data_IF_231413217641
#
_entry.id   IF_231413217641
#
_cell.length_a   1.000
_cell.length_b   1.000
_cell.length_c   1.000
_cell.angle_alpha   90.00
_cell.angle_beta   90.00
_cell.angle_gamma   90.00
#
_symmetry.space_group_name_H-M   'P 1'
#
loop_
_entity.id
_entity.type
_entity.pdbx_description
1 polymer ?
#
# COMPACT_ATOMS: atom_id res chain seq x y z
N UNK A 1 -6.09 25.57 13.29
CA UNK A 1 -5.28 25.26 12.73
C UNK A 1 -5.31 23.90 11.47
N UNK A 2 -6.64 23.36 10.69
CA UNK A 2 -6.88 22.52 9.81
C UNK A 2 -6.63 22.70 8.57
N UNK A 3 -7.05 24.39 8.49
CA UNK A 3 -7.25 24.93 7.05
C UNK A 3 -6.17 25.42 6.59
N UNK A 4 -4.53 25.36 7.50
CA UNK A 4 -3.57 25.54 6.43
C UNK A 4 -2.88 24.65 6.34
N UNK A 5 -3.19 23.30 7.41
CA UNK A 5 -2.56 22.20 7.15
C UNK A 5 -2.79 20.93 5.66
N UNK A 6 -4.44 21.76 5.23
CA UNK A 6 -5.22 20.83 4.67
C UNK A 6 -4.61 21.82 3.00
N UNK A 7 -4.14 23.09 3.18
CA UNK A 7 -3.99 23.80 1.89
C UNK A 7 -2.44 23.22 1.59
N UNK A 8 -1.50 22.83 3.09
CA UNK A 8 -0.12 22.77 2.61
C UNK A 8 -0.63 21.11 1.37
N UNK A 9 -1.25 20.15 2.54
CA UNK A 9 -1.27 19.02 2.00
C UNK A 9 -1.94 19.14 0.42
N UNK A 10 -2.32 19.97 -0.02
CA UNK A 10 -3.48 20.11 -1.55
C UNK A 10 -2.34 20.28 -2.30
N UNK A 11 -1.29 21.70 -1.57
CA UNK A 11 0.01 21.82 -2.30
C UNK A 11 1.08 21.11 -2.73
N UNK A 12 1.26 20.16 -1.70
CA UNK A 12 2.12 18.91 -1.73
C UNK A 12 1.76 17.82 -2.71
N UNK A 13 0.64 17.10 -2.17
CA UNK A 13 -0.19 16.40 -3.12
C UNK A 13 0.09 16.51 -4.27
N UNK A 14 -0.35 17.97 -5.19
CA UNK A 14 -0.82 18.57 -5.81
C UNK A 14 0.61 18.45 -6.84
N UNK A 15 1.41 18.80 -6.38
CA UNK A 15 3.04 18.74 -6.81
C UNK A 15 3.74 17.21 -7.07
N UNK A 16 3.46 16.88 -6.24
CA UNK A 16 4.14 15.57 -6.46
C UNK A 16 3.03 14.31 -7.40
N UNK A 17 1.63 14.87 -7.36
CA UNK A 17 1.31 14.33 -8.81
C UNK A 17 0.92 14.51 -9.68
N UNK A 18 1.66 16.10 -9.93
CA UNK A 18 2.39 16.50 -11.18
C UNK A 18 2.95 15.95 -11.67
N UNK A 19 4.52 15.98 -10.58
CA UNK A 19 5.60 15.57 -10.90
C UNK A 19 5.61 13.67 -11.28
N UNK A 20 4.62 13.32 -10.87
CA UNK A 20 4.24 11.79 -10.73
C UNK A 20 3.68 11.45 -12.24
N UNK A 21 2.99 12.08 -13.10
CA UNK A 21 2.22 12.33 -13.79
C UNK A 21 3.34 13.02 -15.23
N UNK A 22 4.01 13.81 -14.83
CA UNK A 22 5.07 13.60 -15.90
C UNK A 22 6.51 12.68 -16.02
N UNK A 23 6.48 12.09 -14.76
CA UNK A 23 7.32 10.66 -15.19
C UNK A 23 6.68 9.53 -15.21
N UNK A 24 5.44 9.72 -16.29
CA UNK A 24 4.36 8.76 -16.57
C UNK A 24 4.11 7.51 -15.23
N UNK A 25 4.27 7.83 -13.83
CA UNK A 25 4.23 6.85 -12.97
C UNK A 25 2.63 7.13 -12.57
N UNK A 26 1.77 8.06 -12.87
CA UNK A 26 0.69 8.42 -12.59
C UNK A 26 -0.11 8.41 -13.74
N UNK A 27 -1.63 8.35 -13.98
CA UNK A 27 -2.63 8.65 -15.17
C UNK A 27 -3.12 9.93 -14.31
N UNK A 28 -3.85 10.33 -15.39
CA UNK A 28 -4.93 12.11 -15.07
C UNK A 28 -5.33 11.88 -13.89
N UNK A 29 -6.49 10.30 -13.80
CA UNK A 29 -7.06 9.91 -12.61
C UNK A 29 -6.38 9.65 -11.47
N UNK A 30 -5.06 9.04 -11.76
CA UNK A 30 -4.01 8.72 -10.63
C UNK A 30 -3.80 9.80 -9.74
N UNK A 31 -3.61 10.94 -10.86
CA UNK A 31 -3.19 12.28 -9.44
C UNK A 31 -4.42 12.80 -9.07
N UNK A 32 -5.48 13.08 -9.35
CA UNK A 32 -6.90 12.60 -8.88
C UNK A 32 -6.71 12.33 -7.40
N UNK A 33 -6.54 11.20 -7.47
CA UNK A 33 -6.35 9.86 -6.34
C UNK A 33 -5.60 10.40 -5.56
N UNK A 34 -4.15 10.41 -5.77
CA UNK A 34 -3.32 11.14 -5.44
C UNK A 34 -2.96 12.59 -4.25
N UNK A 35 -3.97 13.41 -4.94
CA UNK A 35 -4.25 14.58 -4.55
C UNK A 35 -5.15 14.44 -3.44
N UNK A 36 -6.23 13.73 -3.72
CA UNK A 36 -7.71 13.20 -2.60
C UNK A 36 -6.60 12.49 -1.19
N UNK A 37 -6.24 12.00 -1.44
CA UNK A 37 -5.32 10.59 -0.83
C UNK A 37 -3.78 11.28 0.31
N UNK A 38 -3.48 12.45 -0.46
CA UNK A 38 -2.38 13.14 0.00
C UNK A 38 -2.45 14.21 0.84
N UNK A 39 -3.44 14.79 0.58
CA UNK A 39 -4.51 16.10 1.18
C UNK A 39 -5.34 15.67 2.16
N UNK A 40 -5.94 14.64 2.38
CA UNK A 40 -6.43 14.17 3.67
C UNK A 40 -5.49 13.59 4.49
N UNK A 41 -4.14 12.70 4.53
CA UNK A 41 -3.33 12.09 4.76
C UNK A 41 -2.64 12.86 5.79
N UNK A 42 -1.93 14.12 4.79
CA UNK A 42 -1.11 15.11 5.46
C UNK A 42 -1.96 15.81 6.25
N UNK A 43 -3.10 16.14 5.59
CA UNK A 43 -4.01 17.19 6.02
C UNK A 43 -4.88 17.26 8.09
N UNK A 44 -4.91 15.71 7.86
CA UNK A 44 -5.78 15.65 9.21
C UNK A 44 -4.62 14.44 9.88
N UNK A 45 -3.29 13.84 9.06
CA UNK A 45 -2.83 12.82 9.60
C UNK A 45 -1.82 13.33 10.51
N UNK A 46 -1.10 14.31 9.41
CA UNK A 46 0.55 15.42 10.51
C UNK A 46 1.01 15.38 9.14
N UNK A 47 2.46 15.46 9.41
CA UNK A 47 3.38 15.86 8.42
C UNK A 47 3.82 14.46 8.32
N UNK A 48 4.28 13.46 9.51
CA UNK A 48 4.75 12.60 10.09
C UNK A 48 3.93 11.05 9.01
N UNK A 49 2.28 11.68 9.06
CA UNK A 49 1.94 10.60 8.34
C UNK A 49 2.40 10.78 6.58
N UNK A 50 1.83 12.29 6.38
CA UNK A 50 2.52 12.58 4.94
C UNK A 50 3.65 11.89 4.62
N UNK A 51 4.95 12.05 5.26
CA UNK A 51 6.20 11.93 4.76
C UNK A 51 6.41 10.27 4.71
N UNK A 52 5.73 9.12 5.73
CA UNK A 52 5.21 7.70 5.48
C UNK A 52 4.76 7.76 4.22
N UNK A 53 3.50 8.23 3.65
CA UNK A 53 3.08 8.38 2.31
C UNK A 53 3.90 8.68 1.12
N UNK A 54 5.00 9.22 1.06
CA UNK A 54 5.63 9.97 0.45
C UNK A 54 6.25 9.20 0.33
N UNK A 55 7.11 8.51 1.41
CA UNK A 55 8.01 7.26 1.24
C UNK A 55 7.59 6.09 0.70
N UNK A 56 6.63 5.20 1.19
CA UNK A 56 5.66 3.97 -0.03
C UNK A 56 5.55 4.69 -0.96
N UNK A 57 5.09 6.13 -1.74
CA UNK A 57 5.25 6.41 -3.15
C UNK A 57 6.36 6.12 -4.20
N UNK A 58 7.16 7.40 -3.18
CA UNK A 58 8.89 6.93 -4.11
C UNK A 58 9.07 5.54 -3.83
N UNK A 59 9.51 5.41 -2.80
CA UNK A 59 10.12 3.69 -2.98
C UNK A 59 9.18 2.72 -3.90
N UNK A 60 7.93 2.49 -3.57
CA UNK A 60 7.21 1.51 -4.82
C UNK A 60 7.52 2.42 -5.77
N UNK A 61 7.65 3.53 -6.39
CA UNK A 61 7.41 4.32 -7.71
C UNK A 61 8.88 3.71 -8.18
N UNK A 62 10.29 3.83 -7.73
CA UNK A 62 11.15 3.84 -8.12
C UNK A 62 11.47 2.10 -8.41
N UNK A 63 10.83 0.97 -7.40
CA UNK A 63 10.79 -0.36 -7.86
C UNK A 63 10.29 -0.29 -9.27
N UNK A 64 9.12 0.07 -9.46
CA UNK A 64 8.15 0.18 -10.94
C UNK A 64 8.59 0.42 -12.11
N UNK A 65 10.04 1.46 -12.02
CA UNK A 65 10.89 1.58 -12.87
C UNK A 65 12.64 0.79 -12.88
N UNK A 66 12.67 -0.11 -11.85
CA UNK A 66 13.77 -0.48 -11.44
C UNK A 66 13.70 -2.05 -12.64
N UNK A 67 14.89 -1.98 -13.64
CA UNK A 67 14.82 -3.17 -14.16
C UNK A 67 13.65 -3.20 -14.99
N UNK A 68 12.95 -2.23 -15.37
CA UNK A 68 11.67 -2.16 -16.49
C UNK A 68 11.30 -3.07 -17.30
N UNK A 69 12.97 -3.16 -18.31
CA UNK A 69 13.10 -4.01 -19.57
C UNK A 69 12.84 -5.49 -19.76
N UNK A 70 13.21 -5.75 -17.87
CA UNK A 70 13.19 -7.28 -17.29
C UNK A 70 12.45 -7.51 -17.07
N UNK A 71 11.19 -6.71 -16.78
CA UNK A 71 9.96 -6.98 -16.43
C UNK A 71 9.32 -6.50 -17.09
N UNK A 72 9.32 -5.95 -18.56
CA UNK A 72 8.68 -6.07 -20.06
C UNK A 72 8.37 -7.11 -20.01
N UNK A 73 9.17 -7.72 -20.73
CA UNK A 73 9.23 -9.76 -21.62
C UNK A 73 8.72 -10.22 -20.73
N UNK A 74 8.45 -10.14 -19.22
CA UNK A 74 7.30 -10.99 -18.19
C UNK A 74 6.76 -10.51 -18.30
N UNK A 75 5.87 -9.08 -18.13
CA UNK A 75 5.11 -8.45 -18.31
C UNK A 75 4.21 -8.21 -20.29
N UNK A 76 4.62 -9.05 -21.03
CA UNK A 76 4.10 -8.95 -21.64
C UNK A 76 2.98 -9.98 -21.87
N UNK A 77 3.05 -11.42 -20.77
CA UNK A 77 2.52 -12.40 -20.41
C UNK A 77 1.69 -11.86 -19.43
N UNK A 78 1.50 -10.53 -18.79
CA UNK A 78 0.61 -10.28 -17.52
C UNK A 78 -0.21 -8.97 -17.89
N UNK A 79 -0.36 -8.24 -18.77
CA UNK A 79 -1.21 -7.33 -19.26
C UNK A 79 -1.02 -6.56 -18.14
N UNK A 80 0.03 -5.52 -17.16
CA UNK A 80 -0.26 -4.97 -15.98
C UNK A 80 0.12 -3.45 -16.36
N UNK A 81 -1.11 -2.51 -16.78
CA UNK A 81 -0.79 -1.31 -16.87
C UNK A 81 0.32 -0.20 -16.29
N UNK A 82 1.37 0.38 -16.96
CA UNK A 82 2.36 1.11 -15.96
C UNK A 82 1.92 2.06 -15.38
N UNK A 83 0.64 2.53 -15.42
CA UNK A 83 0.31 3.94 -14.57
C UNK A 83 -0.74 3.76 -14.05
N UNK A 84 -0.17 4.01 -12.43
CA UNK A 84 -1.45 4.18 -11.09
C UNK A 84 -2.80 5.03 -11.38
N UNK A 85 -3.24 4.31 -11.53
CA UNK A 85 -5.32 4.76 -12.14
C UNK A 85 -5.95 5.58 -10.44
N UNK A 86 -7.03 6.30 -10.61
CA UNK A 86 -7.98 6.82 -9.08
C UNK A 86 -7.87 5.11 -8.73
N UNK A 87 -8.12 4.40 -9.19
CA UNK A 87 -8.90 2.81 -8.49
C UNK A 87 -7.92 2.39 -7.79
N UNK A 88 -6.61 2.37 -8.21
CA UNK A 88 -5.22 1.55 -7.72
C UNK A 88 -4.67 2.83 -6.77
N UNK A 89 -4.69 3.88 -6.70
CA UNK A 89 -4.44 5.19 -5.72
C UNK A 89 -5.27 5.55 -4.60
N UNK A 90 -6.56 4.78 -4.49
CA UNK A 90 -7.60 4.64 -3.59
C UNK A 90 -7.36 3.56 -3.06
N UNK A 91 -7.32 2.29 -3.69
CA UNK A 91 -6.52 1.61 -2.88
C UNK A 91 -5.79 1.27 -1.85
N UNK A 92 -4.71 1.47 -2.45
CA UNK A 92 -3.58 1.98 -1.06
C UNK A 92 -3.44 2.89 -0.82
N UNK A 93 -4.24 3.87 -0.75
CA UNK A 93 -4.02 4.83 -0.04
C UNK A 93 -5.40 5.75 0.73
N UNK A 94 -6.72 5.05 0.23
CA UNK A 94 -7.81 5.20 0.79
C UNK A 94 -8.07 4.98 2.48
N UNK A 95 -7.74 3.99 2.72
CA UNK A 95 -7.92 3.38 4.09
C UNK A 95 -7.12 4.34 4.85
N UNK A 96 -5.73 4.59 4.64
CA UNK A 96 -4.86 5.74 5.24
C UNK A 96 -5.72 6.96 5.42
N UNK A 97 -6.40 7.32 4.21
CA UNK A 97 -7.09 8.87 4.77
C UNK A 97 -8.13 8.50 5.06
N UNK A 98 -8.96 7.32 5.21
CA UNK A 98 -9.93 7.38 6.16
C UNK A 98 -9.56 7.45 7.78
N UNK A 99 -8.55 6.60 7.81
CA UNK A 99 -8.06 6.71 9.51
C UNK A 99 -7.50 8.38 10.01
N UNK A 100 -6.91 9.14 8.79
CA UNK A 100 -6.39 10.29 8.82
C UNK A 100 -7.61 11.21 9.52
N UNK A 101 -9.00 10.90 8.84
CA UNK A 101 -10.59 11.93 8.62
C UNK A 101 -10.31 11.38 10.16
N UNK A 102 -10.56 9.71 10.37
CA UNK A 102 -11.05 9.76 11.72
C UNK A 102 -10.38 10.00 13.16
N UNK A 103 -9.07 10.16 12.95
CA UNK A 103 -7.87 10.90 13.70
C UNK A 103 -8.50 12.19 14.28
N UNK A 104 -8.45 13.11 13.36
CA UNK A 104 -9.06 14.12 13.51
C UNK A 104 -10.93 14.47 13.86
N UNK A 105 -11.30 13.63 13.36
CA UNK A 105 -12.83 13.59 14.00
C UNK A 105 -13.05 13.16 15.62
N UNK A 106 -12.34 12.09 15.59
CA UNK A 106 -12.31 11.59 17.18
C UNK A 106 -11.31 11.90 17.94
N UNK A 107 -10.79 12.96 17.99
CA UNK A 107 -9.42 13.03 18.53
C UNK A 107 -9.82 14.80 18.34
N UNK A 108 -8.79 15.45 17.89
CA UNK A 108 -8.54 16.83 17.15
C UNK A 108 -9.76 17.66 17.31
N UNK A 109 -11.07 17.30 17.00
CA UNK A 109 -12.10 18.07 16.84
C UNK A 109 -12.97 18.64 18.33
N UNK A 110 -13.00 16.93 19.38
CA UNK A 110 -13.31 17.26 20.60
C UNK A 110 -12.25 18.24 21.40
N UNK A 111 -11.30 18.55 20.85
CA UNK A 111 -10.03 19.42 21.55
C UNK A 111 -9.54 17.92 22.74
N UNK A 112 -9.21 17.02 21.99
CA UNK A 112 -8.14 15.89 22.55
C UNK A 112 -7.11 16.16 22.11
N UNK A 113 -5.55 16.06 22.99
CA UNK A 113 -4.49 16.01 22.70
C UNK A 113 -4.40 14.25 22.18
N UNK A 114 -3.29 14.31 21.10
CA UNK A 114 -3.26 13.20 20.45
C UNK A 114 -2.08 12.52 21.35
N UNK A 115 -1.45 13.37 21.70
CA UNK A 115 0.26 12.34 22.64
C UNK A 115 -0.77 11.87 24.15
N UNK A 116 -0.37 10.68 24.29
CA UNK A 116 -1.11 9.43 25.05
C UNK A 116 -2.41 9.31 24.74
N UNK A 117 -3.09 9.39 24.01
CA UNK A 117 -4.68 9.42 23.48
C UNK A 117 -4.82 8.08 22.85
N UNK A 118 -5.41 6.91 23.42
CA UNK A 118 -5.65 5.35 22.76
C UNK A 118 -6.25 5.07 22.00
N UNK A 119 -7.33 6.51 21.68
CA UNK A 119 -7.77 6.23 20.09
C UNK A 119 -6.69 6.72 19.07
N UNK A 120 -6.16 8.01 19.18
CA UNK A 120 -5.12 8.44 18.17
C UNK A 120 -3.92 7.27 18.06
N UNK A 121 -3.50 6.65 19.29
CA UNK A 121 -2.59 5.38 19.01
C UNK A 121 -3.27 4.37 18.08
N UNK A 122 -4.06 3.73 18.22
CA UNK A 122 -4.94 2.83 17.84
C UNK A 122 -4.66 3.06 16.16
N UNK A 123 -5.05 4.37 15.84
CA UNK A 123 -5.37 4.79 14.41
C UNK A 123 -3.94 5.02 13.86
N UNK A 124 -3.28 5.49 14.43
CA UNK A 124 -1.71 5.76 13.97
C UNK A 124 -1.17 4.45 13.71
N UNK A 125 -1.36 3.47 15.01
CA UNK A 125 -0.79 2.07 14.35
C UNK A 125 -1.16 0.89 13.00
N UNK A 126 -2.80 1.73 13.14
CA UNK A 126 -3.41 1.12 12.06
C UNK A 126 -2.89 1.17 10.54
N UNK A 127 -2.50 2.85 10.72
CA UNK A 127 -2.19 3.84 9.60
C UNK A 127 -0.86 3.25 9.14
N UNK A 128 0.25 3.35 9.78
CA UNK A 128 1.37 2.48 9.64
C UNK A 128 1.60 0.98 9.02
N UNK A 129 0.52 0.25 9.83
CA UNK A 129 -0.02 -1.25 9.31
C UNK A 129 -0.49 -1.05 7.83
N UNK A 130 -1.41 -0.20 8.05
CA UNK A 130 -1.75 -0.14 6.20
C UNK A 130 -0.89 -0.07 5.37
N UNK A 131 0.12 1.21 5.79
CA UNK A 131 1.28 1.49 4.49
C UNK A 131 2.12 0.56 4.21
N UNK A 132 2.39 -0.18 5.49
CA UNK A 132 3.28 -1.57 5.19
C UNK A 132 2.87 -2.50 4.38
N UNK A 133 1.82 -2.69 4.79
CA UNK A 133 1.04 -3.94 3.63
C UNK A 133 0.92 -3.45 2.00
N UNK A 134 0.58 -2.24 2.07
CA UNK A 134 0.62 -1.49 0.02
C UNK A 134 1.79 -1.77 -0.04
N UNK A 135 2.95 -1.40 0.71
CA UNK A 135 3.79 -1.23 0.62
C UNK A 135 4.95 -2.72 0.26
N UNK A 136 4.60 -3.60 0.82
CA UNK A 136 4.71 -4.93 1.47
C UNK A 136 5.15 -5.41 -0.23
N UNK A 137 3.66 -5.80 -0.45
CA UNK A 137 2.90 -6.09 -1.68
C UNK A 137 3.19 -5.60 -2.86
N UNK A 138 3.50 -4.22 -3.25
CA UNK A 138 4.33 -3.70 -3.95
C UNK A 138 5.33 -3.98 -3.97
N UNK A 139 6.33 -3.91 -3.20
CA UNK A 139 7.42 -4.49 -3.40
C UNK A 139 8.02 -6.19 -3.68
N UNK A 140 6.79 -7.09 -3.28
CA UNK A 140 7.00 -8.65 -3.63
C UNK A 140 6.84 -8.21 -4.85
N UNK A 141 5.62 -7.92 -5.43
CA UNK A 141 5.19 -8.01 -6.72
C UNK A 141 6.15 -7.36 -7.40
N UNK A 142 6.99 -6.35 -7.73
CA UNK A 142 7.69 -5.85 -8.14
C UNK A 142 9.64 -6.48 -8.15
N UNK A 143 9.64 -7.15 -6.95
CA UNK A 143 10.85 -8.20 -7.05
C UNK A 143 10.50 -9.18 -7.46
N UNK A 144 9.50 -9.98 -6.38
CA UNK A 144 9.74 -11.38 -6.65
C UNK A 144 8.98 -11.72 -8.27
N UNK A 145 9.21 -11.06 -9.28
CA UNK A 145 8.90 -11.22 -10.85
C UNK A 145 10.17 -11.73 -11.14
N UNK A 146 10.90 -11.20 -10.57
CA UNK A 146 12.35 -11.19 -10.76
C UNK A 146 13.23 -12.84 -10.87
N UNK A 147 12.26 -13.30 -9.77
CA UNK A 147 12.76 -14.37 -9.24
C UNK A 147 13.56 -15.82 -10.06
N UNK A 148 14.13 -16.56 -9.74
CA UNK A 148 14.63 -17.37 -10.29
C UNK A 148 14.24 -18.62 -10.55
N UNK A 149 12.64 -19.08 -9.27
CA UNK A 149 12.06 -19.95 -9.35
C UNK A 149 10.91 -19.57 -10.10
N UNK A 150 10.10 -20.55 -10.36
CA UNK A 150 8.78 -20.26 -10.65
C UNK A 150 7.56 -20.11 -9.32
N UNK A 151 6.83 -19.41 -9.22
CA UNK A 151 6.09 -19.06 -8.23
C UNK A 151 4.98 -20.04 -7.71
N UNK A 152 4.73 -20.26 -6.47
CA UNK A 152 3.90 -21.23 -5.99
C UNK A 152 2.70 -20.55 -5.41
N UNK A 153 1.36 -20.74 -5.41
CA UNK A 153 0.05 -20.57 -5.09
C UNK A 153 0.26 -21.40 -3.69
N UNK A 154 -0.16 -19.63 -2.93
CA UNK A 154 0.03 -19.62 -0.97
C UNK A 154 -0.97 -20.63 -1.07
N UNK A 155 -2.01 -21.02 -1.18
CA UNK A 155 -3.37 -22.22 -0.97
C UNK A 155 -2.67 -23.70 -0.95
N UNK A 156 -1.51 -23.99 -1.93
CA UNK A 156 -1.46 -25.06 -2.10
C UNK A 156 -0.44 -25.97 -2.67
N UNK A 157 0.79 -24.82 -2.45
CA UNK A 157 2.22 -24.93 -3.20
C UNK A 157 2.30 -25.51 -4.24
N UNK A 158 1.13 -25.77 -5.42
CA UNK A 158 1.71 -25.89 -7.05
C UNK A 158 1.99 -24.44 -7.91
N UNK A 159 3.26 -24.94 -8.63
CA UNK A 159 3.78 -23.74 -9.25
C UNK A 159 2.91 -23.67 -9.95
N UNK A 160 3.07 -22.31 -10.82
CA UNK A 160 1.96 -21.34 -11.28
C UNK A 160 2.86 -20.64 -12.32
N UNK A 161 2.28 -20.13 -13.03
CA UNK A 161 2.78 -18.76 -14.19
C UNK A 161 3.27 -17.63 -13.49
N UNK A 162 4.05 -16.91 -13.96
CA UNK A 162 4.61 -15.48 -13.51
C UNK A 162 3.77 -14.74 -12.56
N UNK A 163 3.25 -13.93 -12.24
CA UNK A 163 2.32 -13.27 -12.71
C UNK A 163 0.85 -13.61 -12.48
N UNK A 164 0.85 -14.40 -11.40
CA UNK A 164 -0.79 -15.66 -11.55
C UNK A 164 -1.31 -14.81 -9.78
N UNK A 165 -2.20 -14.50 -9.51
CA UNK A 165 -2.56 -13.96 -8.73
C UNK A 165 -2.74 -15.06 -7.68
N UNK A 166 -2.39 -14.59 -6.32
CA UNK A 166 -1.82 -15.44 -5.13
C UNK A 166 -0.51 -16.42 -5.17
N UNK A 167 0.12 -16.03 -6.22
CA UNK A 167 1.45 -17.02 -6.70
C UNK A 167 2.72 -15.73 -6.00
N UNK A 168 3.25 -16.57 -4.70
CA UNK A 168 3.91 -16.38 -4.15
C UNK A 168 5.70 -16.66 -4.38
N UNK A 169 6.56 -15.99 -4.07
CA UNK A 169 8.02 -16.86 -4.05
C UNK A 169 8.64 -16.37 -2.76
N UNK A 170 9.88 -16.86 -2.96
CA UNK A 170 10.51 -16.52 -1.45
C UNK A 170 11.24 -15.13 -1.43
N UNK A 171 11.57 -14.84 -2.92
CA UNK A 171 12.51 -13.59 -2.87
C UNK A 171 11.24 -12.07 -2.79
N UNK A 172 9.92 -12.89 -3.54
CA UNK A 172 8.74 -11.79 -3.18
C UNK A 172 8.65 -11.57 -1.60
N UNK A 173 8.08 -13.02 -1.17
CA UNK A 173 8.03 -12.67 0.55
C UNK A 173 9.39 -11.76 1.53
N UNK A 174 10.41 -12.26 1.18
CA UNK A 174 11.67 -11.52 1.75
C UNK A 174 11.87 -10.01 1.29
N UNK A 175 11.08 -9.82 -0.32
CA UNK A 175 10.86 -8.34 -0.42
C UNK A 175 9.54 -7.61 0.06
N UNK A 176 8.51 -8.34 0.49
CA UNK A 176 7.74 -7.74 1.46
C UNK A 176 8.01 -7.81 3.07
N UNK A 177 8.63 -8.02 3.48
CA UNK A 177 9.11 -8.10 4.50
C UNK A 177 10.09 -7.31 4.97
N UNK A 178 11.06 -6.92 3.67
CA UNK A 178 11.47 -5.49 3.56
C UNK A 178 10.91 -4.37 3.15
N UNK A 179 10.11 -4.17 2.68
CA UNK A 179 9.23 -2.98 2.29
C UNK A 179 8.59 -2.95 3.29
N UNK A 180 7.76 -3.85 3.91
CA UNK A 180 7.22 -3.65 5.70
C UNK A 180 7.97 -3.01 6.08
N UNK A 181 9.08 -3.33 6.60
CA UNK A 181 10.60 -2.91 7.59
C UNK A 181 10.98 -1.36 7.19
N UNK A 182 10.66 -1.40 6.09
CA UNK A 182 11.36 0.08 5.29
C UNK A 182 9.99 1.16 6.16
N UNK A 183 9.06 0.83 6.32
CA UNK A 183 8.04 1.64 6.13
C UNK A 183 7.89 1.95 7.72
N UNK A 184 7.90 0.89 8.18
CA UNK A 184 8.54 0.76 9.98
C UNK A 184 9.47 1.49 10.53
N UNK A 185 10.71 1.44 9.83
CA UNK A 185 11.63 2.91 9.77
C UNK A 185 11.45 3.79 9.20
N UNK A 186 10.37 4.23 9.18
CA UNK A 186 10.20 5.60 8.38
C UNK A 186 9.61 6.01 9.28
N UNK A 187 8.46 5.38 9.66
CA UNK A 187 7.62 6.07 10.55
C UNK A 187 8.10 6.14 12.06
N UNK A 188 9.42 5.37 12.24
CA UNK A 188 9.85 5.84 13.90
C UNK A 188 10.78 6.82 13.76
N UNK A 189 11.92 6.88 12.29
CA UNK A 189 12.54 7.83 12.31
C UNK A 189 11.83 9.33 12.50
N UNK A 190 10.61 9.12 12.07
CA UNK A 190 9.81 10.70 11.64
C UNK A 190 9.11 10.57 13.01
N UNK A 191 8.79 9.64 13.81
CA UNK A 191 8.43 10.30 15.15
C UNK A 191 9.34 10.64 15.85
N UNK A 192 10.22 9.97 15.70
CA UNK A 192 11.53 10.34 16.63
C UNK A 192 12.38 12.07 16.58
N UNK A 193 12.15 12.28 15.14
CA UNK A 193 11.97 14.22 14.61
C UNK A 193 11.19 14.34 15.53
N UNK A 194 9.82 14.09 15.13
CA UNK A 194 8.70 14.73 15.91
C UNK A 194 9.03 15.17 17.38
N UNK A 195 9.09 13.81 18.26
CA UNK A 195 9.44 14.15 19.54
C UNK A 195 10.38 14.70 20.18
N UNK A 196 11.59 14.74 19.42
CA UNK A 196 13.21 15.66 19.69
C UNK A 196 12.35 17.47 19.27
N UNK A 197 12.22 17.48 18.18
CA UNK A 197 11.71 18.76 18.10
C UNK A 197 10.28 19.36 18.92
N UNK A 198 9.52 18.43 19.51
CA UNK A 198 8.30 19.04 20.27
C UNK A 198 8.94 19.21 21.59
N UNK A 199 9.86 17.95 22.44
CA UNK A 199 9.62 17.49 23.47
C UNK A 199 11.31 17.72 24.07
N UNK A 200 12.10 17.79 23.10
CA UNK A 200 13.90 17.70 23.00
C UNK A 200 14.15 16.18 23.56
N UNK A 201 13.12 15.51 23.73
CA UNK A 201 13.76 13.68 24.19
C UNK A 201 13.29 12.56 22.73
N UNK A 202 14.13 11.58 22.88
CA UNK A 202 13.81 9.88 22.14
C UNK A 202 12.90 9.50 22.42
N UNK A 203 12.07 9.07 21.87
CA UNK A 203 10.70 7.51 22.42
C UNK A 203 11.08 6.83 22.05
N UNK A 204 12.35 6.10 22.42
CA UNK A 204 12.88 5.01 22.01
C UNK A 204 11.95 3.61 22.74
N UNK A 205 10.81 4.20 23.10
CA UNK A 205 9.92 3.11 23.67
C UNK A 205 9.06 2.46 22.69
N UNK A 206 9.09 3.20 21.11
CA UNK A 206 8.65 3.27 19.85
C UNK A 206 8.95 2.36 18.99
N UNK A 207 10.68 1.58 19.28
CA UNK A 207 11.32 0.83 18.82
C UNK A 207 11.03 -0.46 18.58
N UNK A 208 9.67 -0.95 18.87
CA UNK A 208 9.42 -2.24 18.39
C UNK A 208 8.24 -1.82 17.12
N UNK A 209 7.74 -0.37 16.99
CA UNK A 209 6.86 0.01 16.13
C UNK A 209 7.81 -0.77 14.52
N UNK A 210 8.93 -0.83 14.68
CA UNK A 210 9.32 -1.17 13.03
C UNK A 210 9.16 -2.96 13.32
N UNK A 211 9.02 -4.02 14.11
CA UNK A 211 8.66 -4.95 14.14
C UNK A 211 7.43 -5.35 13.83
N UNK A 212 6.22 -4.63 14.75
CA UNK A 212 4.65 -4.43 14.33
C UNK A 212 4.40 -4.23 12.57
N UNK A 213 5.24 -2.89 12.35
CA UNK A 213 4.71 -3.09 11.44
C UNK A 213 5.60 -3.91 9.84
N UNK A 214 6.37 -4.91 10.21
CA UNK A 214 7.22 -5.64 9.02
C UNK A 214 6.03 -7.08 9.53
N UNK A 215 5.32 -7.16 10.44
CA UNK A 215 4.89 -8.63 10.33
C UNK A 215 3.64 -8.36 10.17
N UNK A 216 3.08 -7.24 10.88
CA UNK A 216 1.73 -6.67 9.93
C UNK A 216 1.19 -6.26 8.47
N UNK A 217 2.80 -5.81 8.12
CA UNK A 217 2.66 -5.47 6.53
C UNK A 217 2.76 -6.98 5.54
N UNK A 218 3.05 -7.59 6.21
CA UNK A 218 3.75 -8.91 5.99
C UNK A 218 2.65 -9.93 5.54
N UNK A 219 1.84 -9.64 6.54
CA UNK A 219 0.99 -10.73 7.24
C UNK A 219 -0.48 -9.82 5.93
N UNK A 220 -0.30 -8.57 5.87
CA UNK A 220 -1.55 -8.08 5.31
C UNK A 220 -0.90 -8.71 3.60
N UNK A 221 -0.20 -8.01 3.14
CA UNK A 221 0.08 -8.90 1.83
C UNK A 221 0.24 -10.18 1.33
N UNK A 222 0.41 -11.33 2.29
CA UNK A 222 -0.09 -12.71 2.43
C UNK A 222 -1.46 -12.83 2.15
N UNK A 223 -2.39 -12.02 3.17
CA UNK A 223 -4.33 -11.67 2.87
C UNK A 223 -4.28 -11.53 1.43
N UNK A 224 -3.37 -10.50 0.82
CA UNK A 224 -3.50 -10.43 -0.56
C UNK A 224 -3.48 -11.76 -1.65
N UNK A 225 -2.57 -12.13 -1.42
CA UNK A 225 -2.17 -13.49 -2.08
C UNK A 225 -3.19 -14.63 -1.71
N UNK A 226 -3.79 -14.96 -0.50
CA UNK A 226 -4.86 -15.60 -0.28
C UNK A 226 -5.96 -15.05 -1.26
N UNK A 227 -6.16 -13.75 -0.85
CA UNK A 227 -7.69 -13.70 -1.65
C UNK A 227 -7.55 -12.99 -3.08
N UNK A 228 -6.42 -13.07 -3.47
CA UNK A 228 -6.05 -13.15 -4.54
C UNK A 228 -6.15 -14.92 -5.61
N UNK A 229 -5.46 -15.59 -4.70
CA UNK A 229 -5.70 -16.91 -5.09
C UNK A 229 -6.80 -17.72 -5.31
N UNK A 230 -7.97 -17.57 -3.96
CA UNK A 230 -9.29 -18.12 -3.60
C UNK A 230 -10.38 -16.91 -4.47
N UNK A 231 -10.81 -16.30 -3.87
CA UNK A 231 -12.12 -15.05 -3.93
C UNK A 231 -11.83 -13.57 -5.29
N UNK A 232 -10.56 -13.53 -5.67
CA UNK A 232 -10.54 -12.57 -6.15
C UNK A 232 -11.23 -13.02 -7.37
N UNK A 233 -11.72 -11.94 -8.42
CA UNK A 233 -12.23 -12.13 -10.00
C UNK A 233 -11.05 -12.35 -10.84
N UNK A 234 -11.13 -13.45 -11.52
CA UNK A 234 -10.10 -13.82 -12.64
C UNK A 234 -11.15 -13.86 -13.83
N UNK A 235 -10.42 -13.71 -14.90
CA UNK A 235 -11.39 -13.22 -16.25
C UNK A 235 -10.18 -14.48 -17.16
N UNK A 236 -10.90 -14.62 -18.11
CA UNK A 236 -10.24 -15.58 -19.13
C UNK A 236 -10.19 -14.26 -20.97
N UNK A 237 -8.73 -14.11 -21.09
CA UNK A 237 -8.75 -13.66 -23.09
C UNK A 237 -8.56 -14.83 -23.81
N UNK A 238 -9.75 -14.85 -24.72
CA UNK A 238 -9.44 -16.21 -25.93
C UNK A 238 -8.68 -15.15 -26.66
N UNK A 239 -8.61 -14.01 -27.09
CA UNK A 239 -7.63 -13.46 -28.17
C UNK A 239 -5.93 -14.23 -27.18
N UNK A 240 -5.79 -14.04 -26.94
CA UNK A 240 -4.38 -13.97 -26.19
C UNK A 240 -3.97 -15.35 -25.15
N UNK A 241 -4.75 -16.31 -25.13
CA UNK A 241 -5.10 -17.37 -24.15
C UNK A 241 -4.64 -16.91 -22.98
N UNK A 242 -4.91 -16.56 -22.03
CA UNK A 242 -4.63 -15.86 -20.69
C UNK A 242 -5.30 -15.42 -20.08
N UNK A 243 -5.04 -15.83 -18.46
CA UNK A 243 -5.62 -15.06 -17.72
C UNK A 243 -5.24 -13.55 -17.40
N UNK A 244 -6.69 -13.02 -16.65
CA UNK A 244 -5.84 -11.71 -16.49
C UNK A 244 -7.44 -10.70 -15.26
N UNK A 245 -6.92 -10.26 -14.45
CA UNK A 245 -7.67 -9.73 -13.86
C UNK A 245 -8.79 -8.63 -13.82
N UNK A 246 -8.63 -8.11 -15.33
CA UNK A 246 -9.78 -6.99 -16.20
C UNK A 246 -10.61 -7.78 -16.86
N UNK A 247 -11.89 -6.85 -17.14
CA UNK A 247 -13.02 -7.40 -17.81
C UNK A 247 -12.37 -6.97 -19.38
N UNK A 248 -11.39 -6.04 -19.45
CA UNK A 248 -10.94 -5.80 -20.67
C UNK A 248 -9.52 -6.16 -20.65
N UNK A 249 -8.76 -6.95 -21.74
CA UNK A 249 -7.78 -7.15 -21.54
C UNK A 249 -7.15 -6.12 -22.32
N UNK A 250 -5.14 -6.15 -22.24
CA UNK A 250 -4.61 -4.39 -22.73
C UNK A 250 -4.72 -5.07 -24.55
N UNK A 251 -5.30 -5.97 -25.33
CA UNK A 251 -5.46 -6.32 -26.65
C UNK A 251 -6.20 -5.53 -26.75
N UNK A 252 -7.22 -5.30 -26.13
CA UNK A 252 -8.87 -4.63 -26.35
C UNK A 252 -9.93 -5.44 -26.68
N UNK A 253 -9.78 -6.89 -26.22
CA UNK A 253 -10.85 -8.24 -26.65
C UNK A 253 -11.65 -8.44 -25.36
N UNK A 254 -12.48 -8.17 -24.84
CA UNK A 254 -13.46 -8.51 -24.08
C UNK A 254 -13.10 -9.93 -22.73
N UNK A 255 -13.21 -9.68 -21.94
CA UNK A 255 -12.57 -11.43 -21.14
C UNK A 255 -14.26 -12.26 -20.35
N UNK A 256 -14.03 -13.07 -20.47
CA UNK A 256 -14.69 -13.92 -19.93
C UNK A 256 -14.70 -14.87 -18.37
N UNK A 257 -15.66 -14.66 -17.55
CA UNK A 257 -15.57 -14.72 -15.93
C UNK A 257 -14.69 -16.29 -16.23
N UNK A 258 -13.74 -16.71 -15.11
CA UNK A 258 -13.03 -17.60 -15.41
C UNK A 258 -13.14 -18.51 -13.39
N UNK A 259 -13.31 -17.16 -12.84
CA UNK A 259 -13.25 -17.76 -11.10
C UNK A 259 -13.06 -16.70 -10.48
N UNK A 260 -13.81 -16.70 -9.05
CA UNK A 260 -14.04 -15.87 -7.98
C UNK A 260 -15.22 -14.97 -8.18
N UNK A 261 -15.52 -13.91 -7.07
CA UNK A 261 -16.04 -13.04 -7.24
C UNK A 261 -16.07 -11.34 -8.42
N UNK A 262 -16.75 -12.05 -9.46
CA UNK A 262 -16.76 -10.59 -10.29
C UNK A 262 -16.93 -9.28 -9.85
N UNK A 263 -16.95 -8.76 -8.60
CA UNK A 263 -17.33 -7.65 -8.19
C UNK A 263 -15.71 -7.24 -7.35
N UNK A 264 -14.94 -8.68 -6.95
CA UNK A 264 -13.51 -8.28 -6.37
C UNK A 264 -12.51 -8.05 -7.50
N UNK A 265 -12.46 -7.12 -7.73
CA UNK A 265 -11.11 -6.49 -8.40
C UNK A 265 -9.81 -6.54 -7.53
N UNK A 266 -9.17 -6.72 -7.98
CA UNK A 266 -7.36 -6.55 -7.48
C UNK A 266 -7.63 -5.23 -6.49
N UNK A 267 -8.23 -4.29 -6.65
CA UNK A 267 -8.14 -2.76 -6.23
C UNK A 267 -8.92 -2.53 -5.05
N UNK A 268 -9.66 -3.49 -5.15
CA UNK A 268 -10.48 -3.91 -3.85
C UNK A 268 -10.35 -4.83 -2.72
N UNK A 269 -9.34 -6.17 -3.54
CA UNK A 269 -8.29 -6.89 -2.54
C UNK A 269 -7.46 -6.28 -2.05
N UNK A 270 -6.51 -5.51 -2.59
CA UNK A 270 -5.79 -4.55 -1.92
C UNK A 270 -5.90 -3.54 -1.02
N UNK A 271 -7.10 -3.00 -0.92
CA UNK A 271 -7.82 -2.28 0.02
C UNK A 271 -8.12 -3.12 1.18
N UNK A 272 -8.65 -4.27 1.43
CA UNK A 272 -9.14 -5.15 2.65
C UNK A 272 -7.82 -5.75 2.67
N UNK A 273 -7.05 -5.66 2.16
CA UNK A 273 -5.02 -5.88 2.67
C UNK A 273 -4.60 -5.25 3.14
N UNK A 274 -5.10 -4.12 2.73
CA UNK A 274 -4.40 -2.79 3.93
C UNK A 274 -5.11 -2.76 5.16
N UNK A 275 -6.46 -3.03 4.98
CA UNK A 275 -7.32 -3.08 6.52
C UNK A 275 -7.09 -3.72 6.90
N UNK A 276 -6.42 -5.45 6.84
CA UNK A 276 -6.28 -6.79 7.82
C UNK A 276 -4.92 -6.31 8.19
N UNK A 277 -3.91 -5.74 7.38
CA UNK A 277 -2.90 -4.93 7.77
C UNK A 277 -3.07 -4.35 9.13
N UNK A 278 -3.49 -2.99 8.73
CA UNK A 278 -3.81 -1.68 9.43
C UNK A 278 -4.53 -2.64 10.73
N UNK A 279 -5.14 -3.33 10.67
CA UNK A 279 -6.03 -3.85 12.00
C UNK A 279 -4.58 -4.20 12.79
N UNK A 280 -3.93 -5.07 12.50
CA UNK A 280 -3.24 -6.42 13.10
C UNK A 280 -2.11 -5.41 13.72
N UNK A 281 -1.41 -4.36 12.64
CA UNK A 281 -0.66 -3.64 13.09
C UNK A 281 -1.55 -2.83 14.93
N UNK A 282 -2.70 -2.53 14.60
CA UNK A 282 -2.82 -1.34 16.05
C UNK A 282 -3.30 -2.95 17.13
N UNK A 283 -3.69 -3.98 16.62
CA UNK A 283 -3.63 -4.86 17.72
C UNK A 283 -2.31 -5.44 18.53
N UNK A 284 -1.27 -5.66 17.62
CA UNK A 284 -0.04 -6.08 18.02
C UNK A 284 0.61 -4.79 18.81
N UNK A 285 0.13 -3.39 18.42
CA UNK A 285 1.23 -2.17 18.70
C UNK A 285 0.32 -2.10 20.03
N UNK A 286 -1.14 -2.14 20.29
CA UNK A 286 -1.71 -1.77 21.46
C UNK A 286 -1.15 -2.57 22.57
N UNK A 287 -0.36 -3.94 22.37
CA UNK A 287 -0.22 -4.75 23.18
C UNK A 287 1.73 -4.32 23.87
N UNK A 288 1.73 -4.37 22.29
CA UNK A 288 3.56 -4.17 22.69
C UNK A 288 3.81 -2.52 23.28
N UNK A 289 2.91 -1.47 22.43
CA UNK A 289 3.50 -0.39 23.11
C UNK A 289 2.64 -0.09 24.38
N UNK A 290 1.70 -0.62 24.73
CA UNK A 290 1.19 0.57 25.97
C UNK A 290 0.61 -0.38 26.76
#
# INVERSE_FOLDING_TARGET
>A
MPIAQLLAGLVLSAAIGWLAYRRNSLSRSGVAGAVITGTLIFGFGGWTWGVVLIAFFVSSTLLSHWRSSDKAGLAEKFAKGERRDLGQTLANGGFGALLAVAAFLLVDLPGEVRLGNPTYAFLALAYFGAMATVNADTWATELGVLASHAPRLITNGRRVTVGTSGGITTAGTLAALAGAAFIGICAFLFIQAAAVATTGNLLLSDLPLIGVAAVAGLAGSLVDSVLGATVQGIYWCAACQKETERRIHTCGAATEPLRGWGWLNNDLVNFVSSVAGGLLAAGLGLVILL
#
